data_IF_822768835114
#
_entry.id   IF_822768835114
#
_cell.length_a   1.000
_cell.length_b   1.000
_cell.length_c   1.000
_cell.angle_alpha   90.00
_cell.angle_beta   90.00
_cell.angle_gamma   90.00
#
_symmetry.space_group_name_H-M   'P 1'
#
loop_
_entity.id
_entity.type
_entity.pdbx_description
1 polymer ?
#
# COMPACT_ATOMS: atom_id res chain seq x y z
N UNK A 1 9.68 -3.82 -29.75
CA UNK A 1 7.69 -3.40 -29.64
C UNK A 1 8.29 -1.88 -29.40
N UNK A 2 8.02 -0.95 -30.73
CA UNK A 2 7.61 0.71 -30.50
C UNK A 2 6.70 0.75 -29.67
N UNK A 3 7.24 1.54 -28.80
CA UNK A 3 5.91 2.00 -27.95
C UNK A 3 5.14 3.07 -28.97
N UNK A 4 4.06 2.79 -29.36
CA UNK A 4 2.89 3.94 -30.58
C UNK A 4 3.05 5.02 -29.94
N UNK A 5 2.80 6.52 -31.03
CA UNK A 5 2.76 7.67 -30.48
C UNK A 5 1.94 7.72 -29.51
N UNK A 6 2.37 8.48 -28.54
CA UNK A 6 1.48 8.40 -27.02
C UNK A 6 -0.11 9.22 -27.59
N UNK A 7 -0.47 8.74 -27.56
CA UNK A 7 -2.34 9.30 -27.78
C UNK A 7 -2.32 10.89 -26.86
N UNK A 8 -3.28 11.54 -27.58
CA UNK A 8 -3.64 12.70 -27.17
C UNK A 8 -4.34 12.49 -25.53
N UNK A 9 -4.27 13.23 -24.43
CA UNK A 9 -4.91 13.49 -23.31
C UNK A 9 -6.08 13.72 -23.42
N UNK A 10 -6.94 13.14 -22.20
CA UNK A 10 -8.59 13.89 -22.40
C UNK A 10 -8.47 15.40 -22.77
N UNK A 11 -7.70 16.17 -21.87
CA UNK A 11 -7.28 17.47 -22.16
C UNK A 11 -6.85 18.04 -23.44
N UNK A 12 -6.11 17.24 -24.39
CA UNK A 12 -5.24 17.57 -25.26
C UNK A 12 -6.38 17.51 -26.58
N UNK A 13 -7.70 16.48 -26.29
CA UNK A 13 -8.53 16.92 -28.06
C UNK A 13 -8.20 15.23 -28.17
N UNK A 14 -7.88 14.29 -27.13
CA UNK A 14 -7.77 12.72 -27.72
C UNK A 14 -8.93 12.13 -27.24
N UNK A 15 -9.52 12.41 -26.66
CA UNK A 15 -10.79 11.97 -26.39
C UNK A 15 -11.30 10.76 -25.08
N UNK A 16 -12.06 9.68 -24.72
CA UNK A 16 -12.11 9.25 -23.97
C UNK A 16 -11.43 8.04 -23.54
N UNK A 17 -10.79 7.46 -24.96
CA UNK A 17 -10.04 6.21 -25.14
C UNK A 17 -9.13 5.97 -23.90
N UNK A 18 -7.88 6.67 -23.93
CA UNK A 18 -6.86 6.67 -23.40
C UNK A 18 -7.24 6.76 -21.33
N UNK A 19 -7.88 7.85 -21.52
CA UNK A 19 -8.55 8.12 -19.77
C UNK A 19 -9.16 6.40 -19.32
N UNK A 20 -10.02 6.08 -20.27
CA UNK A 20 -10.71 4.96 -19.79
C UNK A 20 -9.49 3.21 -19.53
N UNK A 21 -8.69 3.45 -20.50
CA UNK A 21 -7.82 2.96 -20.35
C UNK A 21 -6.90 2.61 -19.13
N UNK A 22 -6.32 4.40 -18.84
CA UNK A 22 -5.69 4.66 -18.07
C UNK A 22 -6.43 4.53 -16.24
N UNK A 23 -7.89 4.12 -16.46
CA UNK A 23 -8.91 3.92 -15.08
C UNK A 23 -8.54 2.66 -15.10
N UNK A 24 -8.63 1.88 -15.83
CA UNK A 24 -8.77 0.03 -15.69
C UNK A 24 -7.54 -0.10 -15.18
N UNK A 25 -6.37 0.57 -15.84
CA UNK A 25 -4.54 0.20 -15.09
C UNK A 25 -4.84 0.85 -14.06
N UNK A 26 -5.06 2.17 -13.45
CA UNK A 26 -5.03 2.22 -12.16
C UNK A 26 -6.19 1.44 -11.11
N UNK A 27 -7.03 0.81 -11.56
CA UNK A 27 -7.72 -0.18 -10.60
C UNK A 27 -7.63 -1.57 -10.85
N UNK A 28 -7.18 -1.69 -11.77
CA UNK A 28 -5.74 -2.76 -11.59
C UNK A 28 -5.12 -3.12 -10.21
N UNK A 29 -3.89 -2.17 -10.81
CA UNK A 29 -2.51 -2.05 -9.89
C UNK A 29 -3.31 -1.76 -8.37
N UNK A 30 -4.10 -0.52 -7.93
CA UNK A 30 -4.64 -0.50 -6.93
C UNK A 30 -5.52 -2.00 -6.30
N UNK A 31 -6.32 -2.80 -6.93
CA UNK A 31 -7.30 -3.84 -6.66
C UNK A 31 -6.34 -5.24 -6.29
N UNK A 32 -4.81 -5.32 -7.48
CA UNK A 32 -3.87 -6.22 -6.94
C UNK A 32 -2.97 -6.14 -5.76
N UNK A 33 -2.56 -4.49 -5.40
CA UNK A 33 -1.58 -4.45 -4.09
C UNK A 33 -2.50 -4.64 -2.99
N UNK A 34 -4.08 -3.68 -2.87
CA UNK A 34 -4.69 -3.67 -1.89
C UNK A 34 -4.84 -5.68 -1.62
N UNK A 35 -5.64 -6.30 -2.42
CA UNK A 35 -6.02 -7.76 -2.31
C UNK A 35 -4.14 -8.31 -1.76
N UNK A 36 -3.48 -8.31 -3.01
CA UNK A 36 -1.84 -8.99 -2.45
C UNK A 36 -1.29 -9.01 -0.97
N UNK A 37 -1.60 -7.02 -0.75
CA UNK A 37 -0.73 -6.82 0.93
C UNK A 37 -1.52 -7.41 1.67
N UNK A 38 -3.22 -7.12 1.63
CA UNK A 38 -4.07 -7.87 2.86
C UNK A 38 -3.84 -9.65 2.74
N UNK A 39 -3.70 -10.17 2.11
CA UNK A 39 -3.40 -11.47 2.09
C UNK A 39 -2.37 -11.73 2.65
N UNK A 40 -0.87 -11.41 2.36
CA UNK A 40 0.10 -11.27 3.00
C UNK A 40 -0.03 -10.99 4.53
N UNK A 41 -0.58 -9.51 5.02
CA UNK A 41 -0.53 -8.94 6.28
C UNK A 41 -1.30 -10.28 6.78
N UNK A 42 -2.25 -10.76 6.44
CA UNK A 42 -3.74 -11.83 7.10
C UNK A 42 -3.26 -13.04 7.30
N UNK A 43 -2.01 -13.73 6.17
CA UNK A 43 -1.41 -15.00 6.61
C UNK A 43 -0.37 -14.17 7.96
N UNK A 44 0.77 -13.54 8.03
CA UNK A 44 1.36 -13.30 9.23
C UNK A 44 0.81 -13.10 10.23
N UNK A 45 -0.24 -12.64 10.06
CA UNK A 45 -1.10 -12.02 11.62
C UNK A 45 -1.73 -12.91 11.84
N UNK A 46 -1.93 -14.30 11.38
CA UNK A 46 -2.86 -15.41 11.77
C UNK A 46 -1.01 -16.54 12.13
N UNK A 47 -0.21 -16.60 11.90
CA UNK A 47 1.01 -17.36 12.13
C UNK A 47 1.94 -16.76 12.98
N UNK A 48 1.94 -15.29 13.34
CA UNK A 48 3.06 -15.07 14.30
C UNK A 48 2.60 -13.68 15.14
N UNK A 49 1.35 -13.28 14.70
CA UNK A 49 0.52 -12.35 15.02
C UNK A 49 1.29 -10.73 14.47
N UNK A 50 0.69 -9.98 13.65
CA UNK A 50 1.54 -8.83 13.19
C UNK A 50 1.41 -7.85 14.11
N UNK A 51 0.29 -7.18 15.28
CA UNK A 51 0.22 -6.35 16.19
C UNK A 51 1.17 -7.03 17.89
N UNK A 52 1.50 -6.10 18.55
CA UNK A 52 1.93 -6.41 19.36
C UNK A 52 0.94 -6.19 20.70
N UNK A 53 1.08 -6.74 21.95
CA UNK A 53 0.15 -6.74 22.89
C UNK A 53 -0.28 -5.52 23.38
N UNK A 54 -1.85 -5.43 23.90
CA UNK A 54 -2.10 -3.93 24.13
C UNK A 54 -1.56 -2.89 25.41
N UNK A 55 -0.90 -3.88 26.28
CA UNK A 55 0.19 -3.90 27.32
C UNK A 55 1.59 -3.36 27.02
N UNK A 56 2.28 -3.74 25.54
CA UNK A 56 3.55 -3.38 25.23
C UNK A 56 2.74 -2.13 24.25
N UNK A 57 1.85 -1.93 23.82
CA UNK A 57 1.36 -0.98 22.80
C UNK A 57 1.62 -0.27 23.82
N UNK A 58 1.00 0.13 25.26
CA UNK A 58 0.92 1.40 26.15
C UNK A 58 1.88 1.77 26.37
N UNK A 59 2.96 1.14 26.87
CA UNK A 59 4.36 1.12 27.11
C UNK A 59 5.08 1.34 26.46
N UNK A 60 4.90 1.63 24.95
CA UNK A 60 5.54 2.50 23.98
C UNK A 60 6.65 1.13 23.47
N UNK A 61 6.80 0.81 22.17
CA UNK A 61 7.12 0.24 21.07
C UNK A 61 8.75 0.08 21.36
N UNK A 62 9.24 1.45 22.11
CA UNK A 62 10.10 1.66 22.31
C UNK A 62 11.11 0.34 23.59
N UNK A 63 10.08 1.14 24.33
CA UNK A 63 10.61 0.36 25.36
C UNK A 63 10.68 -1.13 25.61
N UNK A 64 9.08 -1.62 25.37
CA UNK A 64 8.68 -2.93 25.03
C UNK A 64 9.53 -3.74 24.20
N UNK A 65 9.68 -3.41 23.08
CA UNK A 65 10.56 -3.75 21.97
C UNK A 65 12.10 -3.89 21.87
N UNK A 66 12.35 -2.73 21.82
CA UNK A 66 14.12 -2.20 22.37
C UNK A 66 14.77 -1.76 23.15
N UNK A 67 14.07 -2.02 24.53
CA UNK A 67 14.18 -1.76 25.24
C UNK A 67 14.98 -0.18 25.76
N UNK A 68 14.97 0.47 24.93
CA UNK A 68 14.94 2.12 25.17
C UNK A 68 13.97 3.08 25.42
N UNK A 69 14.41 4.43 26.19
CA UNK A 69 13.37 5.33 26.11
C UNK A 69 14.10 6.94 24.84
N UNK A 70 13.04 6.92 24.00
CA UNK A 70 13.97 7.95 23.22
C UNK A 70 13.96 9.68 23.64
N UNK A 71 13.29 9.32 25.25
CA UNK A 71 13.83 10.78 26.00
C UNK A 71 13.97 10.32 27.28
N UNK A 72 14.90 10.82 27.82
CA UNK A 72 15.21 10.96 29.52
C UNK A 72 14.96 12.34 29.65
N UNK A 73 13.68 12.35 30.45
CA UNK A 73 13.67 13.67 30.98
C UNK A 73 13.51 13.48 32.74
#
# INVERSE_FOLDING_TARGET
KAMGAAADGLFYGGGFSLMGAQLVMVGAVAAYTAVGTWIILKIIDVIIGLRVTGDEEQEGLDTSQHGEKAYHV
#
